data_IF_620466252110
#
_entry.id   IF_620466252110
#
_cell.length_a   1.000
_cell.length_b   1.000
_cell.length_c   1.000
_cell.angle_alpha   90.00
_cell.angle_beta   90.00
_cell.angle_gamma   90.00
#
_symmetry.space_group_name_H-M   'P 1'
#
loop_
_entity.id
_entity.type
_entity.pdbx_description
1 polymer ?
#
# COMPACT_ATOMS: atom_id res chain seq x y z
N UNK A 1 6.96 -37.49 -11.31
CA UNK A 1 5.29 -37.53 -11.15
C UNK A 1 5.10 -38.19 -9.83
N UNK A 2 5.01 -36.89 -9.69
CA UNK A 2 3.85 -36.00 -8.36
C UNK A 2 2.92 -35.93 -9.06
N UNK A 3 1.24 -35.97 -9.04
CA UNK A 3 0.68 -35.26 -9.65
C UNK A 3 -0.23 -34.82 -8.61
N UNK A 4 0.15 -33.35 -8.28
CA UNK A 4 0.02 -32.40 -7.15
C UNK A 4 -1.56 -32.36 -7.74
N UNK A 5 -2.45 -32.45 -6.24
CA UNK A 5 -4.27 -32.51 -6.71
C UNK A 5 -4.93 -31.54 -7.55
N UNK A 6 -5.64 -31.95 -8.22
CA UNK A 6 -6.30 -30.70 -8.66
C UNK A 6 -7.26 -29.77 -7.76
N UNK A 7 -7.19 -28.37 -7.26
CA UNK A 7 -7.83 -27.64 -6.25
C UNK A 7 -9.13 -28.31 -6.53
N UNK A 8 -10.02 -28.71 -5.72
CA UNK A 8 -11.59 -28.86 -5.75
C UNK A 8 -12.41 -27.99 -5.18
N UNK A 9 -13.25 -27.37 -6.16
CA UNK A 9 -14.47 -26.47 -5.25
C UNK A 9 -14.08 -25.18 -5.00
N UNK A 10 -13.71 -25.02 -3.86
CA UNK A 10 -13.48 -23.87 -3.00
C UNK A 10 -12.35 -22.87 -4.15
N UNK A 11 -10.81 -23.45 -4.08
CA UNK A 11 -9.50 -22.79 -4.52
C UNK A 11 -10.22 -22.38 -5.95
N UNK A 12 -10.63 -23.34 -6.54
CA UNK A 12 -11.43 -23.17 -8.28
C UNK A 12 -12.32 -21.77 -7.94
N UNK A 13 -13.26 -21.86 -7.25
CA UNK A 13 -14.10 -20.13 -7.31
C UNK A 13 -13.21 -19.14 -6.90
N UNK A 14 -12.06 -19.12 -6.32
CA UNK A 14 -11.21 -18.47 -5.66
C UNK A 14 -10.34 -17.13 -7.00
N UNK A 15 -10.22 -18.40 -8.01
CA UNK A 15 -9.21 -18.43 -8.92
C UNK A 15 -10.10 -17.52 -10.06
N UNK A 16 -11.40 -18.01 -9.94
CA UNK A 16 -12.48 -17.05 -10.68
C UNK A 16 -12.54 -16.02 -10.49
N UNK A 17 -12.81 -16.11 -8.88
CA UNK A 17 -13.34 -14.75 -8.08
C UNK A 17 -11.86 -13.63 -8.61
N UNK A 18 -10.43 -13.90 -8.43
CA UNK A 18 -9.29 -13.41 -8.67
C UNK A 18 -9.40 -13.02 -10.22
N UNK A 19 -9.41 -13.64 -11.09
CA UNK A 19 -9.26 -13.21 -12.61
C UNK A 19 -10.33 -12.39 -12.87
N UNK A 20 -11.88 -12.06 -12.12
CA UNK A 20 -13.23 -11.58 -12.73
C UNK A 20 -12.99 -10.02 -11.84
N UNK A 21 -11.84 -9.56 -10.67
CA UNK A 21 -11.31 -8.68 -9.86
C UNK A 21 -10.31 -8.10 -10.68
N UNK A 22 -8.96 -8.99 -10.92
CA UNK A 22 -8.27 -8.59 -11.67
C UNK A 22 -8.45 -8.16 -13.51
N UNK A 23 -9.42 -8.65 -14.00
CA UNK A 23 -9.93 -8.21 -15.59
C UNK A 23 -8.77 -8.95 -16.15
N UNK A 24 -8.13 -10.46 -15.77
CA UNK A 24 -7.41 -11.15 -16.59
C UNK A 24 -7.34 -12.29 -15.93
N UNK A 25 -6.86 -12.88 -17.23
CA UNK A 25 -7.15 -14.63 -17.10
C UNK A 25 -5.70 -15.04 -15.81
N UNK A 26 -5.85 -15.54 -15.35
CA UNK A 26 -5.23 -16.21 -14.13
C UNK A 26 -4.73 -17.51 -14.84
N UNK A 27 -3.48 -18.14 -15.25
CA UNK A 27 -3.04 -19.35 -15.38
C UNK A 27 -3.28 -20.70 -13.90
N UNK A 28 -3.28 -21.64 -13.89
CA UNK A 28 -2.85 -22.75 -12.95
C UNK A 28 -1.61 -22.34 -12.52
N UNK A 29 -0.23 -22.38 -12.88
CA UNK A 29 0.73 -21.81 -12.30
C UNK A 29 0.64 -20.88 -11.47
N UNK A 30 0.63 -20.03 -12.29
CA UNK A 30 -0.01 -18.33 -11.85
C UNK A 30 -0.41 -18.51 -10.79
N UNK A 31 -1.57 -19.16 -10.32
CA UNK A 31 -2.99 -18.87 -9.22
C UNK A 31 -2.09 -19.41 -8.13
N UNK A 32 -0.98 -20.38 -8.39
CA UNK A 32 -0.17 -21.63 -7.23
C UNK A 32 0.54 -20.28 -6.78
N UNK A 33 1.61 -19.74 -7.52
CA UNK A 33 2.86 -18.75 -7.25
C UNK A 33 1.95 -17.37 -6.56
N UNK A 34 0.89 -17.17 -6.78
CA UNK A 34 0.18 -15.64 -6.00
C UNK A 34 -0.34 -16.41 -4.28
N UNK A 35 -0.67 -17.51 -4.44
CA UNK A 35 -1.15 -18.32 -3.09
C UNK A 35 0.08 -18.85 -2.34
N UNK A 36 0.60 -19.16 -3.16
CA UNK A 36 2.70 -19.33 -2.30
C UNK A 36 2.90 -17.80 -1.93
N UNK A 37 2.51 -16.39 -2.51
CA UNK A 37 3.06 -15.38 -1.95
C UNK A 37 2.56 -14.43 -0.74
N UNK A 38 1.21 -15.13 -0.81
CA UNK A 38 0.13 -14.86 0.33
C UNK A 38 0.57 -15.32 1.52
N UNK A 39 0.72 -16.78 1.44
CA UNK A 39 1.30 -17.33 2.72
C UNK A 39 2.57 -17.25 3.32
N UNK A 40 3.76 -16.65 2.40
CA UNK A 40 5.14 -16.28 2.54
C UNK A 40 4.70 -15.17 3.07
N UNK A 41 4.03 -14.05 3.04
CA UNK A 41 3.63 -12.72 3.77
C UNK A 41 2.75 -13.32 5.42
N UNK A 42 1.77 -14.08 5.01
CA UNK A 42 1.62 -14.30 6.31
C UNK A 42 1.97 -14.75 7.11
N UNK A 43 3.09 -15.79 6.76
CA UNK A 43 4.44 -16.37 7.75
C UNK A 43 5.25 -15.30 8.79
N UNK A 44 5.73 -14.25 7.44
CA UNK A 44 6.52 -13.31 7.67
C UNK A 44 6.14 -12.10 8.63
N UNK A 45 4.72 -12.24 8.53
CA UNK A 45 3.77 -11.21 9.41
C UNK A 45 3.69 -12.14 10.73
N UNK A 46 3.16 -13.11 10.60
CA UNK A 46 3.31 -13.83 12.63
C UNK A 46 4.72 -13.84 12.91
N UNK A 47 5.64 -13.87 12.40
CA UNK A 47 6.94 -13.81 12.84
C UNK A 47 7.11 -12.30 13.79
N UNK A 48 6.67 -11.15 12.93
CA UNK A 48 6.75 -9.77 13.14
C UNK A 48 5.82 -9.76 14.08
N UNK A 49 4.63 -10.35 14.12
CA UNK A 49 3.94 -9.72 15.41
C UNK A 49 3.59 -11.30 16.35
N UNK A 50 4.41 -11.76 17.32
CA UNK A 50 4.77 -12.82 17.57
C UNK A 50 3.22 -12.94 18.72
N UNK A 51 2.67 -12.12 19.07
CA UNK A 51 1.70 -12.81 19.57
C UNK A 51 0.00 -12.78 19.08
N UNK A 52 0.32 -13.18 17.67
CA UNK A 52 -0.91 -13.08 16.56
C UNK A 52 -0.52 -14.80 15.99
N UNK A 53 -1.17 -15.10 15.94
CA UNK A 53 -1.49 -16.59 15.69
C UNK A 53 -1.36 -16.89 14.45
N UNK A 54 -0.99 -17.35 13.63
CA UNK A 54 -1.20 -17.75 11.99
C UNK A 54 -2.43 -17.63 11.81
N UNK A 55 -3.42 -18.30 12.52
CA UNK A 55 -4.97 -18.57 11.87
C UNK A 55 -5.58 -17.74 12.37
N UNK A 56 -5.19 -16.38 13.11
CA UNK A 56 -5.47 -15.22 13.53
C UNK A 56 -5.33 -14.48 11.89
N UNK A 57 -4.64 -14.44 11.80
CA UNK A 57 -3.90 -13.39 10.08
C UNK A 57 -4.38 -13.75 9.12
N UNK A 58 -5.27 -15.36 9.20
CA UNK A 58 -5.77 -15.90 7.90
C UNK A 58 -7.32 -15.58 8.37
N UNK A 59 -7.82 -15.16 9.65
CA UNK A 59 -8.71 -14.88 9.95
C UNK A 59 -8.99 -13.41 9.50
N UNK A 60 -8.64 -12.43 9.72
CA UNK A 60 -8.37 -11.16 9.51
C UNK A 60 -8.30 -10.51 7.90
N UNK A 61 -7.60 -11.61 6.98
CA UNK A 61 -7.73 -11.52 5.68
C UNK A 61 -9.23 -12.23 5.26
N UNK A 62 -10.36 -12.50 6.05
CA UNK A 62 -11.67 -12.79 5.81
C UNK A 62 -11.96 -13.73 4.31
N UNK A 63 -10.95 -14.33 3.58
CA UNK A 63 -11.36 -15.08 2.45
C UNK A 63 -10.18 -15.98 2.34
N UNK A 64 -9.48 -16.17 3.00
CA UNK A 64 -8.51 -17.30 3.09
C UNK A 64 -8.66 -18.16 4.45
N UNK A 65 -9.62 -17.63 5.61
CA UNK A 65 -9.31 -18.63 6.46
C UNK A 65 -9.91 -20.13 6.32
N UNK A 66 -11.31 -19.73 5.15
CA UNK A 66 -11.39 -21.09 5.42
C UNK A 66 -10.83 -22.16 3.80
N UNK A 67 -10.17 -21.35 3.17
CA UNK A 67 -8.57 -21.82 2.23
C UNK A 67 -7.46 -22.11 2.94
N UNK A 68 -7.37 -22.20 4.28
CA UNK A 68 -5.84 -22.20 4.33
C UNK A 68 -5.31 -23.73 4.11
N UNK A 69 -6.11 -24.92 4.31
CA UNK A 69 -5.46 -26.60 4.41
C UNK A 69 -5.67 -26.53 2.65
N UNK A 70 -6.39 -26.20 1.90
CA UNK A 70 -6.31 -25.99 0.39
C UNK A 70 -5.46 -25.15 -0.33
N UNK A 71 -5.04 -23.75 0.29
CA UNK A 71 -3.74 -23.22 0.11
C UNK A 71 -2.34 -23.76 0.75
N UNK A 72 -2.50 -24.29 2.03
CA UNK A 72 -1.07 -25.09 1.73
C UNK A 72 -1.03 -26.48 1.28
N UNK A 73 -2.36 -26.86 1.00
CA UNK A 73 -1.86 -28.19 0.17
C UNK A 73 -1.53 -27.78 -1.21
N UNK A 74 -1.01 -26.54 -1.84
CA UNK A 74 -1.09 -26.42 -3.24
C UNK A 74 0.67 -25.95 -3.54
N UNK A 75 0.96 -25.59 -2.38
CA UNK A 75 2.27 -25.00 -2.10
C UNK A 75 2.77 -25.84 -2.36
N UNK A 76 4.18 -25.77 -3.13
CA UNK A 76 5.33 -26.39 -2.75
C UNK A 76 6.32 -26.68 -1.52
N UNK A 77 6.21 -27.84 -1.19
CA UNK A 77 7.31 -27.94 0.45
C UNK A 77 8.96 -27.70 -0.06
N UNK A 78 9.07 -27.41 -1.38
CA UNK A 78 10.58 -27.32 -1.81
C UNK A 78 10.70 -26.11 -1.29
N UNK A 79 9.69 -25.36 -2.35
CA UNK A 79 9.58 -23.86 -2.06
C UNK A 79 9.78 -23.25 -0.51
N UNK A 80 8.58 -23.94 0.36
CA UNK A 80 8.74 -23.86 1.89
C UNK A 80 10.05 -24.02 2.65
N UNK A 81 10.68 -25.29 2.24
CA UNK A 81 11.84 -25.65 2.84
C UNK A 81 13.50 -24.74 2.07
N UNK A 82 12.81 -24.27 1.32
CA UNK A 82 13.74 -22.94 0.70
C UNK A 82 13.71 -21.30 0.96
N UNK A 83 12.94 -20.90 1.60
CA UNK A 83 12.12 -19.87 2.27
C UNK A 83 13.42 -19.91 3.43
N UNK A 84 14.73 -19.96 3.44
CA UNK A 84 15.43 -19.23 4.26
C UNK A 84 15.10 -17.97 4.12
N UNK A 85 14.17 -17.30 5.19
CA UNK A 85 13.65 -15.90 5.51
C UNK A 85 15.21 -15.30 6.05
N UNK A 86 15.60 -14.28 5.21
CA UNK A 86 16.73 -13.16 5.49
C UNK A 86 16.87 -12.90 7.08
N UNK A 87 17.74 -13.53 7.97
CA UNK A 87 17.51 -13.08 9.40
C UNK A 87 17.69 -11.76 9.35
N UNK A 88 17.03 -10.79 10.06
CA UNK A 88 17.05 -9.30 9.92
C UNK A 88 18.36 -8.85 10.77
N UNK A 89 19.68 -8.60 9.81
CA UNK A 89 20.51 -7.52 10.18
C UNK A 89 20.15 -7.36 11.63
N UNK A 90 21.28 -7.76 12.33
CA UNK A 90 20.87 -7.41 14.02
C UNK A 90 20.70 -5.70 14.44
N UNK A 91 21.09 -5.01 13.60
CA UNK A 91 20.94 -3.70 13.13
C UNK A 91 19.33 -3.17 13.22
N UNK A 92 18.47 -3.09 14.74
CA UNK A 92 17.08 -2.79 13.98
C UNK A 92 16.79 -1.41 14.17
N UNK A 93 17.86 -1.02 13.24
CA UNK A 93 17.51 0.81 12.98
C UNK A 93 17.34 1.08 11.31
N UNK A 94 17.61 -0.15 10.62
CA UNK A 94 17.44 0.15 9.49
C UNK A 94 15.97 0.31 8.72
N UNK A 95 15.27 1.43 8.53
CA UNK A 95 13.71 1.73 8.27
C UNK A 95 13.26 0.14 7.11
N UNK A 96 12.04 -0.27 7.36
CA UNK A 96 12.07 -1.68 7.18
C UNK A 96 11.93 -1.56 5.75
N UNK A 97 11.13 -0.31 5.00
CA UNK A 97 10.91 0.34 3.82
C UNK A 97 12.44 0.06 2.89
N UNK A 98 13.45 0.72 3.19
CA UNK A 98 15.05 0.67 2.95
C UNK A 98 15.34 -0.79 2.87
N UNK A 99 14.86 -1.71 3.63
CA UNK A 99 15.08 -3.35 3.43
C UNK A 99 14.22 -3.88 2.55
N UNK A 100 13.22 -3.11 2.64
CA UNK A 100 12.21 -3.85 1.01
C UNK A 100 13.19 -3.19 -0.23
N UNK A 101 13.54 -2.42 -0.52
CA UNK A 101 14.30 -1.86 -1.66
C UNK A 101 15.47 -2.76 -1.84
N UNK A 102 16.19 -2.79 -1.23
CA UNK A 102 17.54 -3.60 -1.18
C UNK A 102 17.29 -5.13 -1.40
N UNK A 103 15.93 -5.75 -1.14
CA UNK A 103 14.86 -7.01 -1.67
C UNK A 103 14.77 -6.55 -2.92
N UNK A 104 13.66 -5.82 -3.34
CA UNK A 104 13.79 -5.24 -4.88
C UNK A 104 14.60 -5.80 -5.87
N UNK A 105 15.75 -5.24 -5.53
CA UNK A 105 16.99 -3.91 -6.05
C UNK A 105 17.55 -5.70 -6.58
N UNK A 106 17.73 -6.67 -5.42
CA UNK A 106 18.11 -7.76 -5.65
C UNK A 106 17.15 -8.96 -6.71
N UNK A 107 16.19 -8.57 -6.95
CA UNK A 107 15.14 -9.41 -7.36
C UNK A 107 15.67 -9.08 -9.46
N UNK A 108 15.90 -10.14 -9.74
CA UNK A 108 16.24 -10.11 -11.78
C UNK A 108 15.11 -8.89 -12.06
N UNK A 109 15.52 -8.77 -13.03
CA UNK A 109 14.75 -7.24 -13.47
C UNK A 109 13.97 -8.06 -14.49
N UNK A 110 14.47 -8.93 -15.22
CA UNK A 110 13.11 -9.70 -16.37
C UNK A 110 12.04 -9.63 -15.25
N UNK A 111 11.90 -10.23 -14.08
CA UNK A 111 11.10 -10.45 -13.12
C UNK A 111 10.08 -9.54 -12.78
N UNK A 112 10.89 -9.03 -12.15
CA UNK A 112 10.13 -7.67 -11.97
C UNK A 112 9.44 -6.98 -13.22
N UNK A 113 9.45 -6.91 -14.42
CA UNK A 113 9.11 -6.75 -15.62
C UNK A 113 8.01 -7.59 -16.21
N UNK A 114 7.93 -8.62 -15.72
CA UNK A 114 7.30 -9.37 -15.89
C UNK A 114 5.97 -9.09 -15.31
N UNK A 115 6.06 -9.30 -13.70
CA UNK A 115 5.06 -8.82 -12.66
C UNK A 115 4.74 -7.11 -12.57
N UNK A 116 5.28 -6.36 -13.34
CA UNK A 116 4.96 -4.87 -12.96
C UNK A 116 5.38 -4.09 -11.53
N UNK A 117 6.21 -4.61 -10.68
CA UNK A 117 6.81 -4.21 -9.39
C UNK A 117 7.96 -3.39 -10.02
N UNK A 118 7.23 -1.94 -9.69
CA UNK A 118 8.62 -1.05 -9.55
C UNK A 118 8.74 -0.41 -8.29
N UNK A 119 9.73 -0.15 -8.18
CA UNK A 119 10.13 0.43 -6.89
C UNK A 119 10.48 2.14 -7.08
N UNK A 120 9.41 3.34 -6.37
CA UNK A 120 10.18 4.74 -6.42
C UNK A 120 10.99 4.88 -5.26
N UNK A 121 12.22 5.47 -5.57
CA UNK A 121 12.95 5.75 -4.04
C UNK A 121 12.09 6.93 -3.78
N UNK A 122 12.16 6.37 -2.38
CA UNK A 122 11.57 7.92 -1.16
C UNK A 122 12.18 9.16 -1.46
N UNK A 123 13.22 9.00 -1.82
CA UNK A 123 13.55 11.03 -1.99
C UNK A 123 13.02 11.45 -3.09
N UNK A 124 12.76 10.34 -4.22
CA UNK A 124 12.46 10.80 -5.63
C UNK A 124 10.77 11.30 -4.63
N UNK A 125 10.00 10.29 -4.42
CA UNK A 125 8.70 10.06 -4.05
C UNK A 125 8.70 11.82 -3.45
N UNK A 126 9.56 12.19 -2.31
CA UNK A 126 9.55 13.01 -1.23
C UNK A 126 9.31 14.46 -1.78
N UNK A 127 10.60 14.62 -2.83
CA UNK A 127 10.55 15.76 -4.37
C UNK A 127 9.52 15.56 -4.77
N UNK A 128 8.64 14.95 -5.62
CA UNK A 128 7.37 15.02 -6.43
C UNK A 128 6.18 15.62 -5.50
N UNK A 129 6.16 15.09 -4.15
CA UNK A 129 5.57 15.46 -3.55
C UNK A 129 5.60 16.98 -2.66
N UNK A 130 6.67 17.54 -2.70
CA UNK A 130 7.10 18.51 -2.50
C UNK A 130 7.13 20.00 -3.33
N UNK A 131 7.01 19.38 -4.69
CA UNK A 131 6.80 20.52 -5.69
C UNK A 131 5.40 20.61 -5.93
N UNK A 132 4.14 19.20 -5.56
CA UNK A 132 2.75 19.38 -5.24
C UNK A 132 2.76 20.39 -4.38
N UNK A 133 2.26 20.27 -3.07
CA UNK A 133 2.62 21.23 -2.14
C UNK A 133 3.03 22.44 -2.14
N UNK A 134 4.16 22.66 -2.78
CA UNK A 134 4.44 24.16 -3.21
C UNK A 134 3.81 24.51 -4.34
N UNK A 135 3.37 24.11 -5.00
CA UNK A 135 2.76 24.45 -6.39
C UNK A 135 1.21 25.23 -6.00
N UNK A 136 0.19 24.17 -5.05
CA UNK A 136 -0.61 24.43 -4.21
C UNK A 136 -0.50 25.87 -3.50
N UNK A 137 0.18 26.01 -2.79
CA UNK A 137 0.67 27.17 -2.09
C UNK A 137 0.70 27.92 -2.58
N UNK A 138 1.61 28.32 -3.71
CA UNK A 138 2.24 29.54 -4.65
C UNK A 138 0.99 29.95 -5.35
N UNK A 139 0.88 28.69 -6.64
CA UNK A 139 -0.32 28.80 -7.76
C UNK A 139 -1.87 29.07 -7.47
N UNK A 140 -2.56 28.32 -6.40
CA UNK A 140 -3.45 28.13 -5.99
C UNK A 140 -3.87 28.92 -4.27
N UNK A 141 -2.53 29.29 -4.09
CA UNK A 141 -2.73 30.12 -2.90
C UNK A 141 -3.21 29.65 -1.79
N UNK A 142 -3.64 28.00 -1.51
CA UNK A 142 -3.50 27.18 -0.53
C UNK A 142 -2.21 27.34 0.55
N UNK A 143 -2.29 28.24 1.73
CA UNK A 143 -1.75 27.81 2.74
C UNK A 143 -0.98 26.98 3.13
N UNK A 144 -1.83 26.00 3.23
CA UNK A 144 -1.80 24.83 3.86
C UNK A 144 -1.09 23.56 2.99
N UNK A 145 -1.13 24.02 1.54
CA UNK A 145 -0.76 23.35 0.43
C UNK A 145 -1.52 21.78 0.77
N UNK A 146 -0.71 20.59 0.57
CA UNK A 146 -1.72 19.55 1.09
C UNK A 146 -2.36 18.98 2.18
N UNK A 147 -1.91 20.01 2.98
CA UNK A 147 -3.23 19.86 4.50
C UNK A 147 -4.18 20.68 4.18
N UNK A 148 -4.65 21.63 3.21
CA UNK A 148 -5.31 22.82 3.04
C UNK A 148 -6.98 22.14 2.81
N UNK A 149 -7.89 22.45 3.69
CA UNK A 149 -9.58 22.18 3.90
C UNK A 149 -10.45 23.01 2.62
N UNK A 150 -9.91 23.91 2.17
CA UNK A 150 -10.66 24.85 1.13
C UNK A 150 -11.68 24.20 0.17
N UNK A 151 -12.63 24.56 0.54
CA UNK A 151 -13.77 23.99 -0.08
C UNK A 151 -13.54 24.29 -1.94
N UNK A 152 -14.52 23.26 -2.91
CA UNK A 152 -14.76 23.50 -4.38
C UNK A 152 -15.59 24.58 -3.99
N UNK A 153 -16.50 25.31 -3.46
CA UNK A 153 -17.53 26.72 -3.18
C UNK A 153 -16.04 27.87 -3.03
N UNK A 154 -15.58 27.90 -1.97
CA UNK A 154 -14.24 28.96 -1.55
C UNK A 154 -13.30 28.90 -3.03
N UNK A 155 -13.43 27.91 -3.91
CA UNK A 155 -12.30 27.98 -5.13
C UNK A 155 -12.88 28.40 -6.26
N UNK A 156 -14.43 28.00 -6.47
CA UNK A 156 -15.09 28.92 -7.67
C UNK A 156 -15.40 30.13 -7.12
N UNK A 157 -15.62 31.02 -6.21
CA UNK A 157 -15.54 32.00 -5.95
C UNK A 157 -14.08 33.09 -6.17
N UNK A 158 -13.29 32.08 -5.87
CA UNK A 158 -11.80 32.70 -6.09
C UNK A 158 -11.27 32.76 -7.85
N UNK A 159 -11.53 31.91 -8.37
CA UNK A 159 -11.48 31.90 -9.35
C UNK A 159 -12.67 31.44 -10.44
N UNK A 160 -13.39 32.66 -10.89
CA UNK A 160 -14.43 32.60 -11.90
C UNK A 160 -14.54 32.16 -13.10
N UNK A 161 -13.64 31.85 -14.17
CA UNK A 161 -13.00 30.37 -15.13
C UNK A 161 -12.87 29.12 -14.27
N UNK A 162 -13.29 28.54 -13.33
CA UNK A 162 -13.40 27.32 -12.64
C UNK A 162 -14.76 26.63 -12.27
N UNK A 163 -14.95 25.58 -12.84
CA UNK A 163 -16.25 24.76 -12.90
C UNK A 163 -15.96 23.80 -12.08
N UNK A 164 -17.08 23.40 -11.47
CA UNK A 164 -17.00 22.10 -10.92
C UNK A 164 -17.00 20.93 -11.33
N UNK A 165 -16.49 20.30 -11.19
CA UNK A 165 -16.60 18.55 -11.95
C UNK A 165 -18.05 17.52 -11.58
N UNK A 166 -18.38 17.54 -12.71
CA UNK A 166 -19.50 16.37 -12.57
C UNK A 166 -19.77 15.21 -11.87
N UNK A 167 -20.85 15.21 -10.39
CA UNK A 167 -20.41 14.40 -9.15
C UNK A 167 -19.85 14.60 -8.08
N UNK A 168 -19.75 16.21 -7.97
CA UNK A 168 -18.61 16.89 -6.85
C UNK A 168 -19.66 17.52 -6.21
N UNK A 169 -19.45 17.30 -4.93
CA UNK A 169 -20.59 18.33 -4.04
C UNK A 169 -19.38 19.66 -3.86
N UNK A 170 -20.26 20.95 -4.04
CA UNK A 170 -19.29 21.97 -3.79
C UNK A 170 -18.72 22.42 -2.04
N UNK A 171 -19.28 21.69 -1.26
CA UNK A 171 -18.89 21.34 0.19
C UNK A 171 -17.74 20.75 0.39
N UNK A 172 -17.57 19.98 -0.61
CA UNK A 172 -16.52 18.16 -0.52
C UNK A 172 -14.94 20.05 -0.45
N UNK A 173 -14.17 19.28 0.15
CA UNK A 173 -12.49 19.48 0.19
C UNK A 173 -11.84 19.78 -1.19
N UNK A 174 -11.55 20.71 -2.03
CA UNK A 174 -10.60 21.22 -3.29
C UNK A 174 -9.44 20.15 -3.64
N UNK A 175 -8.64 19.50 -2.21
CA UNK A 175 -7.38 18.73 -2.55
C UNK A 175 -7.77 17.21 -2.39
N UNK A 176 -7.95 16.35 -3.37
CA UNK A 176 -8.49 15.49 -3.10
C UNK A 176 -6.59 14.46 -3.56
N UNK A 177 -6.52 13.38 -3.52
CA UNK A 177 -5.10 12.53 -3.21
C UNK A 177 -5.65 11.43 -3.56
N UNK A 178 -5.27 10.82 -5.06
CA UNK A 178 -5.53 9.66 -5.34
C UNK A 178 -4.36 8.84 -5.75
N UNK A 179 -3.89 8.03 -5.43
CA UNK A 179 -2.60 7.17 -5.99
C UNK A 179 -2.74 5.72 -6.90
N UNK A 180 -3.39 5.55 -8.31
CA UNK A 180 -3.74 4.61 -9.04
C UNK A 180 -3.16 3.43 -8.68
N UNK A 181 -1.50 3.72 -8.86
CA UNK A 181 -0.98 2.18 -8.87
C UNK A 181 0.46 2.41 -7.83
N UNK A 182 -0.25 2.95 -6.47
CA UNK A 182 0.12 3.06 -5.12
C UNK A 182 1.41 1.72 -4.39
N UNK A 183 1.42 0.64 -5.09
CA UNK A 183 2.20 -0.25 -5.01
C UNK A 183 2.78 -0.56 -3.50
N UNK A 184 3.81 -0.50 -3.06
CA UNK A 184 4.38 -0.04 -1.76
C UNK A 184 3.31 1.29 -0.99
N UNK A 185 2.92 2.13 -1.38
CA UNK A 185 2.51 3.20 -0.76
C UNK A 185 3.06 4.44 -0.73
N UNK A 186 4.56 4.73 -1.33
CA UNK A 186 5.43 5.55 -1.08
C UNK A 186 5.17 7.14 -1.25
N UNK A 187 4.18 7.20 -2.17
CA UNK A 187 3.80 8.54 -2.11
C UNK A 187 2.70 9.06 -1.44
N UNK A 188 1.84 7.81 -0.59
CA UNK A 188 1.20 8.41 0.22
C UNK A 188 1.38 8.41 1.81
N UNK A 189 2.58 7.67 2.12
CA UNK A 189 3.35 8.06 2.85
C UNK A 189 3.71 8.84 3.34
N UNK A 190 4.40 10.10 1.85
CA UNK A 190 5.59 11.22 1.92
C UNK A 190 4.16 12.03 1.81
N UNK A 191 3.21 12.09 1.51
CA UNK A 191 2.04 12.83 1.31
C UNK A 191 1.40 12.73 2.89
N UNK A 192 1.30 12.13 3.44
CA UNK A 192 0.93 11.78 5.13
C UNK A 192 1.74 12.41 6.30
N UNK A 193 3.37 12.27 5.78
CA UNK A 193 4.34 12.95 6.59
C UNK A 193 4.35 14.68 6.56
N UNK A 194 4.06 15.03 5.21
CA UNK A 194 3.70 16.47 4.65
C UNK A 194 2.87 17.00 5.45
N UNK A 195 1.85 16.60 5.18
CA UNK A 195 0.75 16.85 5.75
C UNK A 195 0.38 17.13 7.68
N UNK A 196 1.15 15.93 8.02
CA UNK A 196 1.02 15.59 9.68
C UNK A 196 2.77 16.79 9.89
N UNK A 197 3.97 16.94 9.23
CA UNK A 197 4.64 18.37 9.30
C UNK A 197 3.83 19.38 9.02
N UNK A 198 2.81 19.81 8.36
CA UNK A 198 2.71 21.07 8.01
C UNK A 198 1.70 21.35 9.37
N UNK A 199 0.73 20.29 10.00
CA UNK A 199 -0.75 20.52 10.52
C UNK A 199 0.28 20.78 11.87
N UNK A 200 1.37 19.91 12.74
CA UNK A 200 2.41 20.18 13.87
C UNK A 200 3.14 22.03 13.23
N UNK A 201 3.53 21.98 12.40
CA UNK A 201 3.77 23.58 12.42
C UNK A 201 2.82 24.49 13.02
N UNK A 202 1.54 24.68 12.18
CA UNK A 202 0.33 25.20 12.30
C UNK A 202 -0.37 25.17 13.76
N UNK A 203 -0.16 24.11 14.41
CA UNK A 203 -0.68 23.82 15.86
C UNK A 203 0.11 24.35 16.74
N UNK A 204 1.45 24.38 16.59
CA UNK A 204 2.01 25.06 17.41
C UNK A 204 2.50 26.56 17.65
N UNK A 205 2.18 27.02 15.99
CA UNK A 205 1.79 28.40 15.63
C UNK A 205 0.38 29.18 16.27
N UNK A 206 -0.24 27.99 17.06
CA UNK A 206 -1.70 28.40 17.63
C UNK A 206 -1.41 27.96 18.77
N UNK A 207 -0.83 28.04 19.75
CA UNK A 207 -0.06 27.97 21.00
C UNK A 207 -0.38 26.22 21.58
N UNK A 208 -1.34 25.36 20.67
CA UNK A 208 -1.61 23.86 21.26
C UNK A 208 -0.89 23.23 21.75
N UNK A 209 -0.66 22.07 22.61
CA UNK A 209 0.21 21.29 23.16
C UNK A 209 -0.23 19.68 22.38
N UNK A 210 1.37 18.99 22.60
CA UNK A 210 1.12 17.53 22.35
C UNK A 210 0.18 16.78 22.83
N UNK A 211 -0.43 16.51 23.64
CA UNK A 211 -2.19 16.46 24.24
C UNK A 211 -2.73 16.46 23.40
N UNK A 212 -3.06 17.91 22.76
CA UNK A 212 -4.02 18.58 22.29
C UNK A 212 -4.01 17.93 20.30
N UNK A 213 -2.55 18.13 20.08
CA UNK A 213 -2.58 17.51 19.00
C UNK A 213 -2.89 16.15 18.94
N UNK A 214 -2.35 14.99 19.60
CA UNK A 214 -3.04 13.89 19.46
C UNK A 214 -4.63 13.47 19.20
N UNK A 215 -5.53 14.59 19.54
CA UNK A 215 -6.66 14.18 20.31
C UNK A 215 -7.37 14.52 18.81
N UNK A 216 -7.35 14.61 17.71
CA UNK A 216 -7.59 14.79 16.84
C UNK A 216 -7.61 14.06 15.69
#
# INVERSE_FOLDING_TARGET
DTALATPAGTLAKFRRSLAQASGRTISESEFRELCTEALVWMIVHAINHPTETLEATFDRARILSGLANEVLAVVDPGFVASTSLPTPPADAAADPLLQYESHLAACDPSTRMRRGVFYTPRVIARHIVQRIDTTLRQRFELRDGLADTTTWHEMLERYPGLHLPPGTDADEPFVRILDPAAGTGIFLVEVIERIHSTMRKRWRNEGRGDKEMLAV
#
